data_IF_999254863407
#
_entry.id   IF_999254863407
#
_cell.length_a   1.000
_cell.length_b   1.000
_cell.length_c   1.000
_cell.angle_alpha   90.00
_cell.angle_beta   90.00
_cell.angle_gamma   90.00
#
_symmetry.space_group_name_H-M   'P 1'
#
loop_
_entity.id
_entity.type
_entity.pdbx_description
1 polymer ?
#
# COMPACT_ATOMS: atom_id res chain seq x y z
N UNK A 1 -33.06 8.80 26.61
CA UNK A 1 -31.78 9.37 26.45
C UNK A 1 -30.57 8.45 26.65
N UNK A 2 -30.77 7.26 27.50
CA UNK A 2 -29.47 6.41 27.64
C UNK A 2 -29.16 5.24 26.53
N UNK A 3 -30.60 5.05 25.71
CA UNK A 3 -30.60 4.74 24.31
C UNK A 3 -30.16 5.31 23.52
N UNK A 4 -30.49 6.38 23.03
CA UNK A 4 -29.99 6.80 22.24
C UNK A 4 -28.68 7.43 22.44
N UNK A 5 -27.57 7.18 23.62
CA UNK A 5 -26.36 7.22 23.55
C UNK A 5 -25.78 5.87 23.25
N UNK A 6 -26.62 4.74 23.51
CA UNK A 6 -26.26 3.51 23.18
C UNK A 6 -25.99 3.40 21.67
N UNK A 7 -27.40 3.84 21.16
CA UNK A 7 -27.32 3.53 19.37
C UNK A 7 -26.02 4.42 18.59
N UNK A 8 -26.05 5.09 19.40
CA UNK A 8 -24.81 6.56 18.81
C UNK A 8 -23.38 5.58 18.98
N UNK A 9 -23.48 5.32 19.89
CA UNK A 9 -22.02 4.08 20.03
C UNK A 9 -21.83 2.98 18.97
N UNK A 10 -22.65 2.43 18.94
CA UNK A 10 -22.93 0.98 18.31
C UNK A 10 -22.56 1.67 16.75
N UNK A 11 -23.53 2.48 16.47
CA UNK A 11 -23.38 3.27 14.91
C UNK A 11 -22.15 3.82 15.11
N UNK A 12 -21.40 4.31 15.66
CA UNK A 12 -19.60 4.91 16.00
C UNK A 12 -19.18 3.95 15.72
N UNK A 13 -18.82 2.87 16.32
CA UNK A 13 -18.64 1.09 16.45
C UNK A 13 -18.20 0.38 15.33
N UNK A 14 -19.50 0.66 14.46
CA UNK A 14 -19.60 0.02 13.06
C UNK A 14 -18.83 1.17 12.08
N UNK A 15 -19.04 2.20 12.35
CA UNK A 15 -18.42 3.05 11.19
C UNK A 15 -16.73 3.03 11.49
N UNK A 16 -16.06 2.48 12.70
CA UNK A 16 -14.87 2.46 13.07
C UNK A 16 -14.03 1.53 12.41
N UNK A 17 -15.48 0.12 12.59
CA UNK A 17 -14.96 -0.62 12.20
C UNK A 17 -14.80 -1.01 10.44
N UNK A 18 -15.70 -0.38 9.86
CA UNK A 18 -15.75 -0.43 8.49
C UNK A 18 -14.20 0.99 7.98
N UNK A 19 -14.56 1.68 8.54
CA UNK A 19 -12.94 1.90 8.26
C UNK A 19 -11.94 1.54 8.63
N UNK A 20 -11.42 0.62 9.40
CA UNK A 20 -10.58 -0.08 9.52
C UNK A 20 -10.17 -1.10 8.70
N UNK A 21 -11.72 -1.82 8.30
CA UNK A 21 -11.54 -2.49 6.93
C UNK A 21 -11.05 -1.67 5.47
N UNK A 22 -11.53 -0.67 6.03
CA UNK A 22 -10.85 0.32 4.76
C UNK A 22 -9.27 0.76 4.25
N UNK A 23 -8.87 0.67 5.72
CA UNK A 23 -7.44 1.26 5.84
C UNK A 23 -6.45 0.28 4.64
N UNK A 24 -5.81 1.34 3.93
CA UNK A 24 -4.69 0.65 2.89
C UNK A 24 -3.81 0.46 4.16
N UNK A 25 -3.10 -0.49 2.86
CA UNK A 25 -1.41 -0.82 3.58
C UNK A 25 -0.98 -0.28 2.01
N UNK A 26 0.09 0.40 2.13
CA UNK A 26 1.10 0.77 1.12
C UNK A 26 2.48 -0.39 1.09
N UNK A 27 2.90 -0.59 0.29
CA UNK A 27 3.73 -1.67 -0.07
C UNK A 27 5.30 -0.25 -1.09
N UNK A 28 6.24 -0.39 -1.13
CA UNK A 28 7.34 0.00 -1.76
C UNK A 28 7.92 -1.12 -2.20
N UNK A 29 8.23 -0.23 -4.30
CA UNK A 29 8.63 -1.32 -4.45
C UNK A 29 9.76 -0.65 -5.57
N UNK A 30 10.78 -0.91 -5.41
CA UNK A 30 11.71 -0.36 -5.39
C UNK A 30 13.08 -0.66 -6.78
N UNK A 31 13.09 0.10 -8.02
CA UNK A 31 13.64 -0.62 -8.90
C UNK A 31 14.98 0.31 -9.89
N UNK A 32 15.26 0.17 -10.61
CA UNK A 32 16.71 0.78 -10.58
C UNK A 32 16.64 1.38 -12.22
N UNK A 33 15.61 0.69 -13.22
CA UNK A 33 15.04 0.75 -14.42
C UNK A 33 14.50 2.50 -14.64
N UNK A 34 14.47 3.20 -16.01
CA UNK A 34 13.87 4.69 -15.88
C UNK A 34 12.47 3.75 -15.94
N UNK A 35 11.20 4.94 -16.36
CA UNK A 35 9.88 4.63 -16.36
C UNK A 35 9.72 4.29 -17.74
N UNK A 36 10.77 4.23 -19.34
CA UNK A 36 10.08 3.95 -20.53
C UNK A 36 10.62 2.42 -20.38
N UNK A 37 11.32 1.35 -19.15
CA UNK A 37 11.57 0.53 -19.47
C UNK A 37 10.61 -0.55 -19.28
N UNK A 38 10.43 -2.05 -19.80
CA UNK A 38 9.49 -2.45 -19.76
C UNK A 38 9.33 -3.27 -18.64
N UNK A 39 10.39 -3.39 -17.79
CA UNK A 39 9.94 -3.66 -16.25
C UNK A 39 9.29 -2.78 -15.19
N UNK A 40 9.35 -1.51 -15.59
CA UNK A 40 8.40 -0.21 -15.25
C UNK A 40 7.00 -0.84 -15.54
N UNK A 41 6.90 -0.32 -17.14
CA UNK A 41 5.87 -0.63 -17.13
C UNK A 41 5.03 -2.02 -16.42
N UNK A 42 5.97 -3.20 -16.38
CA UNK A 42 5.14 -4.02 -15.82
C UNK A 42 5.43 -4.12 -14.68
N UNK A 43 5.84 -3.20 -14.09
CA UNK A 43 5.33 -2.95 -12.40
C UNK A 43 4.42 -2.07 -12.23
N UNK A 44 4.36 -1.39 -13.35
CA UNK A 44 3.20 -0.28 -13.44
C UNK A 44 1.58 -1.06 -13.36
N UNK A 45 1.77 -2.14 -13.85
CA UNK A 45 0.66 -3.14 -14.39
C UNK A 45 0.76 -4.21 -12.99
N UNK A 46 1.91 -4.40 -12.57
CA UNK A 46 1.21 -5.24 -11.11
C UNK A 46 0.75 -4.48 -10.10
N UNK A 47 0.59 -2.93 -9.95
CA UNK A 47 0.76 -2.07 -9.16
C UNK A 47 -0.85 -1.92 -9.35
N UNK A 48 -1.32 -1.31 -10.52
CA UNK A 48 -2.65 -1.51 -10.97
C UNK A 48 -3.65 -2.91 -10.32
N UNK A 49 -3.42 -4.02 -10.55
CA UNK A 49 -3.85 -5.32 -10.32
C UNK A 49 -4.35 -5.25 -8.83
N UNK A 50 -2.82 -5.22 -8.13
CA UNK A 50 -3.36 -5.11 -6.74
C UNK A 50 -3.78 -4.29 -6.08
N UNK A 51 -4.10 -3.26 -6.53
CA UNK A 51 -5.14 -2.40 -6.05
C UNK A 51 -6.82 -2.62 -6.48
N UNK A 52 -6.66 -3.29 -8.10
CA UNK A 52 -7.92 -3.70 -8.35
C UNK A 52 -8.08 -4.63 -7.65
N UNK A 53 -7.44 -5.99 -7.36
CA UNK A 53 -8.00 -7.43 -6.77
C UNK A 53 -8.01 -7.30 -5.31
N UNK A 54 -7.70 -6.00 -4.92
CA UNK A 54 -7.64 -6.35 -3.32
C UNK A 54 -8.65 -4.90 -2.56
N UNK A 55 -9.46 -4.22 -3.76
CA UNK A 55 -10.14 -3.30 -3.61
C UNK A 55 -9.64 -2.19 -3.30
N UNK A 56 -8.80 -2.00 -2.89
CA UNK A 56 -7.90 -0.35 -2.69
C UNK A 56 -6.91 -1.17 -1.47
N UNK A 57 -6.76 -1.90 -0.47
CA UNK A 57 -6.76 -2.36 0.83
C UNK A 57 -5.65 -2.44 0.57
N UNK A 58 -4.67 -2.79 -0.97
CA UNK A 58 -3.36 -2.89 -0.98
C UNK A 58 -2.83 -1.83 -1.97
N UNK A 59 -2.02 -1.00 -1.79
CA UNK A 59 -1.57 0.09 -2.93
C UNK A 59 0.23 -0.19 -2.96
N UNK A 60 0.74 -0.29 -4.45
CA UNK A 60 2.30 -0.40 -4.35
C UNK A 60 2.30 0.95 -5.30
N UNK A 61 3.60 1.32 -4.80
CA UNK A 61 3.69 2.60 -4.75
C UNK A 61 5.57 1.94 -5.16
N UNK A 62 5.76 3.02 -6.65
CA UNK A 62 6.61 2.32 -7.64
C UNK A 62 8.18 3.26 -7.02
N UNK A 63 9.02 3.11 -6.90
CA UNK A 63 10.06 4.11 -6.85
C UNK A 63 11.26 3.73 -8.11
N UNK A 64 10.96 4.40 -9.31
CA UNK A 64 12.11 3.44 -9.95
C UNK A 64 13.36 4.85 -9.99
N UNK A 65 14.53 4.13 -10.82
CA UNK A 65 15.80 4.85 -11.07
C UNK A 65 16.71 4.99 -10.36
N UNK A 66 16.69 3.84 -9.05
CA UNK A 66 17.23 3.82 -8.41
C UNK A 66 17.21 5.06 -7.03
N UNK A 67 15.90 5.65 -7.14
CA UNK A 67 16.06 6.12 -5.99
C UNK A 67 15.64 6.10 -4.76
N UNK A 68 15.54 4.52 -4.10
CA UNK A 68 15.78 4.27 -2.87
C UNK A 68 17.03 3.21 -3.15
N UNK A 69 18.19 4.30 -3.73
CA UNK A 69 19.72 3.15 -3.98
C UNK A 69 19.49 2.25 -5.01
N UNK A 70 21.02 1.32 -4.94
CA UNK A 70 21.40 0.42 -6.48
C UNK A 70 20.87 -1.02 -5.36
N UNK A 71 20.66 -2.11 -6.24
CA UNK A 71 20.71 -3.26 -5.96
C UNK A 71 20.58 -3.60 -4.70
N UNK A 72 21.88 -3.77 -4.66
CA UNK A 72 22.18 -4.40 -2.98
C UNK A 72 21.45 -3.10 -1.62
N UNK A 73 21.45 -2.34 -2.08
CA UNK A 73 21.24 -1.13 -0.65
C UNK A 73 19.68 -1.61 -0.93
N UNK A 74 18.91 -2.12 -1.69
CA UNK A 74 17.33 -2.17 -1.46
C UNK A 74 17.16 -3.63 -0.96
N UNK A 75 18.43 -4.27 -1.57
CA UNK A 75 18.37 -5.84 -0.57
C UNK A 75 18.43 -5.54 1.14
N UNK A 76 19.33 -4.81 1.08
CA UNK A 76 19.57 -4.92 2.83
C UNK A 76 18.11 -3.99 3.39
N UNK A 77 17.85 -3.19 2.36
CA UNK A 77 16.99 -2.00 3.69
C UNK A 77 15.63 -3.59 3.45
N UNK A 78 15.58 -4.01 2.41
CA UNK A 78 14.27 -5.41 2.54
C UNK A 78 14.81 -6.10 3.76
N UNK A 79 16.05 -6.78 3.97
CA UNK A 79 16.45 -7.33 5.16
C UNK A 79 16.05 -6.80 6.63
N UNK A 80 15.86 -5.21 6.51
CA UNK A 80 15.53 -4.47 7.72
C UNK A 80 14.74 -4.45 7.93
N UNK A 81 13.35 -4.16 6.76
CA UNK A 81 12.06 -4.12 6.95
C UNK A 81 11.57 -2.65 6.61
N UNK A 82 12.51 -2.01 6.13
CA UNK A 82 12.84 -0.50 5.29
C UNK A 82 11.94 -0.35 3.84
N UNK A 83 12.15 -1.46 3.49
CA UNK A 83 11.37 -1.77 1.83
C UNK A 83 10.80 -3.01 1.80
N UNK A 84 9.90 -2.84 1.39
CA UNK A 84 9.33 -4.29 0.84
C UNK A 84 9.52 -5.02 -0.46
#
# INVERSE_FOLDING_TARGET
MKKLTTLAAAALALAMTGAGALAETTLQLGTTVNEQDSFHVAAVKFAELVDERTNGEYKIEIYPNGTLGGESDMLDSMSTGMLD
#
